data_IF_747388796766
#
_entry.id   IF_747388796766
#
_cell.length_a   1.000
_cell.length_b   1.000
_cell.length_c   1.000
_cell.angle_alpha   90.00
_cell.angle_beta   90.00
_cell.angle_gamma   90.00
#
_symmetry.space_group_name_H-M   'P 1'
#
loop_
_entity.id
_entity.type
_entity.pdbx_description
1 polymer ?
#
# COMPACT_ATOMS: atom_id res chain seq x y z
N UNK A 1 7.80 32.78 4.74
CA UNK A 1 6.96 31.32 4.89
C UNK A 1 6.74 30.63 3.47
N UNK A 2 7.56 29.97 3.42
CA UNK A 2 7.93 29.40 1.66
C UNK A 2 6.19 29.19 0.86
N UNK A 3 6.33 30.13 -0.57
CA UNK A 3 5.29 30.07 -0.91
C UNK A 3 5.57 29.38 -2.87
N UNK A 4 4.87 28.56 -2.70
CA UNK A 4 4.60 27.46 -4.07
C UNK A 4 4.95 28.34 -5.54
N UNK A 5 6.33 28.15 -5.93
CA UNK A 5 6.32 29.25 -7.06
C UNK A 5 6.58 28.18 -8.21
N UNK A 6 6.54 26.60 -8.31
CA UNK A 6 6.69 25.83 -9.60
C UNK A 6 6.50 24.57 -9.05
N UNK A 7 5.53 23.43 -9.74
CA UNK A 7 5.68 22.14 -9.47
C UNK A 7 5.66 21.66 -10.62
N UNK A 8 6.64 20.19 -10.51
CA UNK A 8 7.42 19.28 -11.54
C UNK A 8 6.44 18.09 -11.50
N UNK A 9 6.81 17.28 -12.22
CA UNK A 9 5.92 15.82 -12.02
C UNK A 9 7.64 14.95 -13.34
N UNK A 10 8.49 14.10 -12.53
CA UNK A 10 9.48 13.09 -13.58
C UNK A 10 8.79 12.04 -13.76
N UNK A 11 8.85 11.14 -14.62
CA UNK A 11 8.94 9.96 -15.03
C UNK A 11 9.95 8.97 -14.82
N UNK A 12 9.70 8.39 -14.06
CA UNK A 12 11.17 7.58 -13.83
C UNK A 12 10.13 5.74 -14.12
N UNK A 13 11.19 4.67 -14.32
CA UNK A 13 10.84 3.43 -15.03
C UNK A 13 11.76 2.71 -13.82
N UNK A 14 11.11 2.18 -13.03
CA UNK A 14 11.43 1.13 -11.58
C UNK A 14 11.51 -0.33 -12.29
N UNK A 15 12.44 -1.08 -12.60
CA UNK A 15 12.39 -2.19 -13.45
C UNK A 15 12.71 -3.34 -11.99
N UNK A 16 12.20 -4.29 -11.93
CA UNK A 16 12.25 -4.99 -10.63
C UNK A 16 13.55 -6.08 -10.80
N UNK A 17 13.84 -6.32 -9.69
CA UNK A 17 15.24 -6.91 -9.66
C UNK A 17 14.76 -8.32 -9.82
N UNK A 18 13.53 -8.95 -9.30
CA UNK A 18 13.23 -10.04 -9.73
C UNK A 18 12.38 -10.79 -11.42
N UNK A 19 13.01 -9.69 -12.03
CA UNK A 19 12.29 -9.45 -13.30
C UNK A 19 10.82 -9.35 -13.29
N UNK A 20 9.80 -10.00 -12.64
CA UNK A 20 8.16 -10.07 -12.76
C UNK A 20 7.59 -9.61 -11.20
N UNK A 21 6.53 -9.32 -11.11
CA UNK A 21 5.67 -9.67 -9.65
C UNK A 21 4.25 -9.46 -10.24
N UNK A 22 4.02 -10.55 -9.35
CA UNK A 22 2.53 -11.13 -9.47
C UNK A 22 1.48 -11.43 -8.96
N UNK A 23 0.44 -10.92 -9.35
CA UNK A 23 -0.85 -11.22 -7.74
C UNK A 23 -1.91 -11.33 -8.57
N UNK A 24 -2.90 -11.66 -7.60
CA UNK A 24 -4.46 -11.82 -8.19
C UNK A 24 -4.72 -11.03 -9.08
N UNK A 25 -5.79 -12.78 -10.22
CA UNK A 25 -6.89 -11.85 -11.11
C UNK A 25 -5.52 -12.54 -12.48
N UNK A 26 -4.26 -13.18 -12.42
CA UNK A 26 -3.52 -13.07 -13.10
C UNK A 26 -2.62 -12.07 -13.24
N UNK A 27 -2.77 -11.15 -12.88
CA UNK A 27 -2.45 -9.57 -13.20
C UNK A 27 -0.35 -9.38 -12.76
N UNK A 28 0.51 -9.03 -13.68
CA UNK A 28 2.00 -8.54 -13.53
C UNK A 28 2.24 -6.96 -13.59
N UNK A 29 3.28 -7.18 -13.58
CA UNK A 29 4.05 -5.93 -13.84
C UNK A 29 5.86 -6.11 -13.69
N UNK A 30 6.68 -5.95 -14.66
CA UNK A 30 8.16 -6.09 -14.37
C UNK A 30 8.65 -4.45 -14.58
N UNK A 31 8.59 -3.62 -14.84
CA UNK A 31 8.79 -2.32 -14.98
C UNK A 31 7.64 -1.08 -14.23
N UNK A 32 7.69 -0.74 -13.31
CA UNK A 32 6.82 0.30 -12.75
C UNK A 32 6.87 1.67 -13.18
N UNK A 33 5.93 2.07 -13.79
CA UNK A 33 5.92 3.43 -14.26
C UNK A 33 5.85 4.37 -12.83
N UNK A 34 7.08 5.30 -12.22
CA UNK A 34 6.75 6.40 -11.03
C UNK A 34 6.38 8.05 -11.66
N UNK A 35 6.16 8.22 -10.58
CA UNK A 35 6.29 9.74 -10.80
C UNK A 35 6.96 10.42 -9.84
N UNK A 36 7.98 10.93 -9.59
CA UNK A 36 8.38 12.00 -8.50
C UNK A 36 8.05 13.31 -8.73
N UNK A 37 7.50 13.90 -8.23
CA UNK A 37 6.84 15.24 -7.68
C UNK A 37 7.82 16.39 -6.82
N UNK A 38 8.02 17.33 -7.82
CA UNK A 38 8.99 18.09 -7.23
C UNK A 38 8.03 19.75 -6.61
N UNK A 39 8.20 20.43 -5.75
CA UNK A 39 7.50 21.25 -5.30
C UNK A 39 8.57 22.25 -5.02
N UNK A 40 8.22 23.50 -5.96
CA UNK A 40 9.52 24.46 -5.66
C UNK A 40 8.77 26.02 -5.16
N UNK A 41 9.83 26.80 -4.03
CA UNK A 41 9.53 27.61 -3.43
C UNK A 41 10.08 29.10 -3.23
N UNK A 42 9.79 30.44 -3.28
CA UNK A 42 10.02 31.43 -3.24
C UNK A 42 11.64 31.83 -2.38
N UNK A 43 11.11 31.00 -1.86
CA UNK A 43 12.41 31.09 -0.34
C UNK A 43 13.53 29.95 -0.78
N UNK A 44 13.54 29.38 -1.93
CA UNK A 44 14.42 28.42 -2.43
C UNK A 44 14.79 27.53 -1.93
N UNK A 45 13.87 27.15 -0.78
CA UNK A 45 13.35 25.29 -0.49
C UNK A 45 12.59 24.88 -1.30
N UNK A 46 13.14 23.41 -2.07
CA UNK A 46 12.23 22.41 -2.58
C UNK A 46 12.20 21.16 -2.04
N UNK A 47 11.13 20.50 -2.31
CA UNK A 47 10.44 19.05 -1.59
C UNK A 47 9.93 18.30 -2.34
N UNK A 48 10.12 17.13 -2.52
CA UNK A 48 10.00 15.84 -3.46
C UNK A 48 9.57 14.73 -2.70
N UNK A 49 8.11 14.37 -3.54
CA UNK A 49 7.22 13.51 -2.96
C UNK A 49 7.39 12.20 -4.30
N UNK A 50 6.91 10.66 -4.20
CA UNK A 50 6.90 10.13 -5.34
C UNK A 50 5.36 9.39 -5.31
N UNK A 51 5.17 8.85 -6.15
CA UNK A 51 3.71 8.62 -6.72
C UNK A 51 3.80 7.08 -7.59
N UNK A 52 3.66 5.72 -7.23
CA UNK A 52 4.03 4.60 -7.73
C UNK A 52 2.88 3.70 -7.84
N UNK A 53 2.04 3.88 -8.60
CA UNK A 53 1.06 2.99 -8.03
C UNK A 53 0.95 2.08 -9.07
N UNK A 54 0.13 0.52 -8.36
CA UNK A 54 0.69 -0.73 -9.20
C UNK A 54 -0.36 -1.28 -10.38
N UNK A 55 -0.05 0.05 -11.25
CA UNK A 55 -1.14 -0.08 -12.38
C UNK A 55 -2.48 0.18 -12.42
N UNK A 56 -3.83 0.20 -13.25
CA UNK A 56 -4.87 0.78 -12.87
C UNK A 56 -5.49 -0.48 -12.25
N UNK A 57 -4.91 -1.73 -11.50
CA UNK A 57 -5.33 -2.86 -11.51
C UNK A 57 -5.68 -3.25 -9.86
N UNK A 58 -4.89 -2.49 -9.14
CA UNK A 58 -4.67 -2.58 -7.58
C UNK A 58 -5.61 -1.91 -6.98
N UNK A 59 -5.66 -0.50 -7.08
CA UNK A 59 -6.42 0.54 -6.64
C UNK A 59 -7.21 1.42 -7.65
N UNK A 60 -8.01 2.48 -7.98
CA UNK A 60 -8.26 3.39 -8.80
C UNK A 60 -7.28 4.62 -8.98
N UNK A 61 -5.79 4.10 -9.17
CA UNK A 61 -4.81 4.60 -9.28
C UNK A 61 -4.00 4.07 -10.05
N UNK A 62 -3.57 5.15 -11.08
CA UNK A 62 -2.47 4.73 -12.41
C UNK A 62 -1.55 5.72 -12.44
N UNK A 63 -0.41 5.73 -12.86
CA UNK A 63 0.86 6.45 -13.32
C UNK A 63 0.42 7.91 -14.17
N UNK A 64 -0.28 7.13 -15.44
CA UNK A 64 -0.73 8.40 -16.54
C UNK A 64 -1.79 9.28 -15.55
N UNK A 65 -2.84 9.00 -14.87
CA UNK A 65 -3.58 9.74 -14.21
C UNK A 65 -2.79 10.67 -12.99
N UNK A 66 -1.69 9.76 -12.46
CA UNK A 66 -1.11 10.47 -11.67
C UNK A 66 -0.91 12.51 -12.20
N UNK A 67 0.17 12.18 -13.76
CA UNK A 67 0.82 12.93 -14.23
C UNK A 67 -0.57 14.22 -15.21
N UNK A 68 -1.43 13.55 -15.24
CA UNK A 68 -2.61 14.56 -15.67
C UNK A 68 -3.23 15.07 -14.72
N UNK A 69 -3.45 14.30 -13.65
CA UNK A 69 -4.18 15.01 -12.06
C UNK A 69 -3.48 16.05 -11.63
N UNK A 70 -2.32 16.06 -11.40
CA UNK A 70 -0.75 16.93 -11.11
C UNK A 70 -0.55 18.31 -12.17
N UNK A 71 -1.10 18.18 -13.74
CA UNK A 71 -1.44 19.11 -14.55
C UNK A 71 -2.47 20.24 -14.49
N UNK A 72 -3.80 19.53 -13.65
CA UNK A 72 -4.83 20.06 -13.61
C UNK A 72 -4.91 20.72 -12.40
N UNK A 73 -4.06 20.07 -11.16
CA UNK A 73 -4.20 21.03 -9.98
C UNK A 73 -3.23 21.66 -9.95
N UNK A 74 -1.77 22.27 -10.15
CA UNK A 74 -0.67 22.43 -9.99
C UNK A 74 -1.17 23.95 -9.93
N UNK A 75 -2.02 24.41 -11.52
CA UNK A 75 -2.23 25.81 -11.71
C UNK A 75 -2.52 26.39 -10.31
N UNK A 76 -3.36 25.87 -9.72
CA UNK A 76 -4.55 26.05 -8.57
C UNK A 76 -2.95 26.61 -7.80
N UNK A 77 -2.56 25.50 -7.20
CA UNK A 77 -1.43 25.33 -6.05
C UNK A 77 0.09 26.78 -5.67
N UNK A 78 0.10 27.20 -7.05
CA UNK A 78 1.22 28.72 -6.91
C UNK A 78 0.46 29.31 -6.39
N UNK A 79 1.73 30.02 -5.50
CA UNK A 79 1.33 31.19 -4.32
C UNK A 79 0.67 30.63 -3.02
N UNK A 80 0.30 29.45 -2.62
CA UNK A 80 0.21 28.63 -1.65
C UNK A 80 1.43 28.90 -1.25
N UNK A 81 0.97 28.83 0.48
CA UNK A 81 2.18 28.60 0.86
C UNK A 81 2.07 26.97 1.72
N UNK A 82 3.38 26.72 1.68
CA UNK A 82 3.78 24.98 1.62
C UNK A 82 4.18 24.58 2.48
N UNK A 83 3.88 24.97 3.96
CA UNK A 83 4.21 24.67 4.87
C UNK A 83 2.75 24.42 6.05
N UNK A 84 2.14 25.12 5.40
CA UNK A 84 0.32 25.19 5.96
C UNK A 84 -0.97 24.29 5.40
N UNK A 85 -0.09 22.77 5.70
CA UNK A 85 -0.52 21.46 4.96
C UNK A 85 -2.08 21.49 4.94
N UNK A 86 -2.92 21.70 5.93
CA UNK A 86 -4.20 21.38 6.35
C UNK A 86 -4.35 22.98 5.12
N UNK A 87 -4.71 23.85 5.30
CA UNK A 87 -4.77 24.53 4.10
C UNK A 87 -4.61 24.26 2.31
N UNK A 88 -3.02 23.82 2.33
CA UNK A 88 -3.44 23.24 0.92
C UNK A 88 -3.95 22.01 0.80
N UNK A 89 -4.17 21.43 1.69
CA UNK A 89 -4.98 19.92 1.11
C UNK A 89 -6.44 20.19 1.17
N UNK A 90 -7.17 21.38 2.27
CA UNK A 90 -8.21 21.44 1.60
C UNK A 90 -8.56 22.55 0.54
N UNK A 91 -7.40 23.05 0.01
CA UNK A 91 -7.30 23.47 -1.53
C UNK A 91 -7.47 22.74 -2.58
N UNK A 92 -6.75 21.70 -2.24
CA UNK A 92 -6.51 20.44 -3.48
C UNK A 92 -7.99 19.51 -3.45
N UNK A 93 -9.15 19.58 -2.25
CA UNK A 93 -9.71 18.98 -2.30
C UNK A 93 -10.93 19.20 -2.48
N UNK A 94 -10.81 21.00 -2.65
CA UNK A 94 -11.75 22.34 -3.51
C UNK A 94 -11.70 21.92 -4.95
N UNK A 95 -10.30 22.31 -5.32
CA UNK A 95 -10.10 22.19 -6.61
C UNK A 95 -10.37 20.72 -7.59
N UNK A 96 -10.15 19.90 -6.85
CA UNK A 96 -10.15 18.08 -7.74
C UNK A 96 -10.61 17.21 -7.02
N UNK A 97 -11.64 16.98 -6.99
CA UNK A 97 -12.34 16.01 -6.82
C UNK A 97 -11.85 14.56 -6.49
N UNK A 98 -11.87 14.00 -5.44
CA UNK A 98 -11.16 12.49 -5.44
C UNK A 98 -9.34 12.76 -5.80
N UNK A 99 -9.50 11.54 -6.57
CA UNK A 99 -7.78 11.16 -7.21
C UNK A 99 -6.58 11.19 -5.51
N UNK A 100 -6.73 10.81 -4.65
CA UNK A 100 -6.14 10.81 -3.47
C UNK A 100 -4.49 10.39 -4.04
N UNK A 101 -4.25 9.50 -4.49
CA UNK A 101 -3.31 9.26 -5.41
C UNK A 101 -2.34 10.46 -6.31
N UNK A 102 -3.07 11.32 -6.57
CA UNK A 102 -2.35 12.29 -7.13
C UNK A 102 -1.80 13.76 -6.51
N UNK A 103 -2.69 13.63 -5.26
CA UNK A 103 -2.57 14.75 -4.10
C UNK A 103 -1.55 14.35 -3.43
N UNK A 104 -1.44 13.21 -3.04
CA UNK A 104 -0.35 12.49 -2.17
C UNK A 104 1.38 13.04 -2.93
N UNK A 105 1.33 13.03 -4.39
CA UNK A 105 2.57 13.49 -4.50
C UNK A 105 3.22 14.92 -4.22
N UNK A 106 2.06 15.72 -3.43
CA UNK A 106 2.29 17.45 -3.54
C UNK A 106 2.18 17.63 -2.15
N UNK A 107 1.13 16.77 -1.11
CA UNK A 107 1.33 16.52 -0.05
C UNK A 107 2.83 15.74 0.55
N UNK A 108 3.45 15.14 0.23
CA UNK A 108 4.38 14.69 0.55
C UNK A 108 5.65 15.60 0.46
N UNK A 109 5.55 16.00 -0.92
CA UNK A 109 6.29 17.37 -0.88
C UNK A 109 6.61 18.38 0.29
N UNK A 110 5.26 18.67 0.49
CA UNK A 110 4.88 19.90 1.47
C UNK A 110 5.68 19.47 2.75
N UNK A 111 5.39 18.22 3.11
CA UNK A 111 5.68 17.50 4.00
C UNK A 111 7.36 17.79 4.25
N UNK A 112 8.34 17.45 3.02
CA UNK A 112 9.61 17.14 2.66
C UNK A 112 9.77 18.91 3.39
N UNK A 113 9.36 19.83 2.69
CA UNK A 113 9.84 21.24 2.34
C UNK A 113 9.61 22.03 4.07
N UNK A 114 8.28 21.09 5.05
CA UNK A 114 8.46 21.77 6.16
C UNK A 114 9.47 21.05 7.33
N UNK A 115 9.83 19.90 7.09
CA UNK A 115 10.99 19.39 7.54
C UNK A 115 11.79 20.18 7.75
N UNK A 116 12.51 20.58 6.28
CA UNK A 116 13.13 21.64 5.93
C UNK A 116 13.60 22.60 6.63
N UNK A 117 12.13 23.36 6.66
CA UNK A 117 12.15 24.61 6.79
C UNK A 117 12.08 24.62 8.91
N UNK A 118 11.50 23.37 9.57
CA UNK A 118 11.75 23.24 10.43
C UNK A 118 12.89 22.63 11.30
N UNK A 119 13.72 22.40 9.99
CA UNK A 119 15.10 21.65 10.58
C UNK A 119 15.11 20.52 11.48
N UNK A 120 13.68 19.75 11.29
CA UNK A 120 13.33 18.55 12.15
C UNK A 120 12.75 17.01 10.84
N UNK A 121 13.38 15.79 11.51
CA UNK A 121 12.70 15.00 10.44
C UNK A 121 11.20 14.73 10.43
N UNK A 122 10.64 14.41 9.72
CA UNK A 122 9.10 14.11 9.60
C UNK A 122 8.53 13.26 10.62
N UNK A 123 9.27 12.10 10.73
CA UNK A 123 8.80 11.40 11.50
C UNK A 123 8.70 12.44 13.45
N UNK A 124 9.38 13.16 13.69
CA UNK A 124 8.96 14.11 14.78
C UNK A 124 8.58 15.32 14.55
N UNK A 125 7.83 15.60 13.48
CA UNK A 125 6.75 16.41 13.26
C UNK A 125 5.76 15.08 13.31
N UNK A 126 5.28 14.04 12.71
CA UNK A 126 4.49 13.22 12.86
C UNK A 126 4.28 12.63 14.22
N UNK A 127 5.05 13.20 15.79
CA UNK A 127 4.37 12.78 16.72
C UNK A 127 5.64 12.24 17.28
N UNK A 128 6.76 12.03 17.29
CA UNK A 128 7.96 11.93 17.70
C UNK A 128 8.23 10.65 16.68
N UNK A 129 9.78 10.08 16.72
CA UNK A 129 10.31 8.58 16.74
C UNK A 129 9.68 7.95 17.57
N UNK A 130 9.35 6.85 17.23
CA UNK A 130 8.83 5.02 18.05
C UNK A 130 9.92 4.35 17.32
N UNK A 131 10.89 4.23 18.45
CA UNK A 131 11.99 2.89 17.78
C UNK A 131 13.30 3.66 17.43
N UNK A 132 14.42 2.57 16.93
CA UNK A 132 15.24 2.90 16.09
C UNK A 132 15.01 2.86 14.57
N UNK A 133 14.37 1.40 14.66
CA UNK A 133 14.01 0.68 13.58
C UNK A 133 12.53 0.21 14.27
N UNK A 134 12.38 -0.98 12.33
CA UNK A 134 10.95 -1.28 12.78
C UNK A 134 11.27 -2.49 11.62
N UNK A 135 10.31 -3.87 11.90
CA UNK A 135 10.22 -4.65 11.37
C UNK A 135 9.50 -4.51 9.65
N UNK A 136 10.62 -5.13 8.46
CA UNK A 136 9.95 -4.92 7.23
C UNK A 136 9.33 -6.58 6.89
N UNK A 137 8.68 -6.53 5.82
CA UNK A 137 7.86 -7.61 5.37
C UNK A 137 8.25 -7.95 4.12
N UNK A 138 8.67 -8.96 3.39
CA UNK A 138 8.88 -9.13 2.01
C UNK A 138 7.21 -9.81 1.26
N UNK A 139 6.95 -9.40 0.22
CA UNK A 139 6.04 -9.60 -0.43
C UNK A 139 6.46 -10.47 -1.41
N UNK A 140 5.65 -11.33 -1.41
CA UNK A 140 6.12 -13.03 -2.33
C UNK A 140 5.04 -12.70 -3.27
N UNK A 141 5.45 -12.76 -4.50
CA UNK A 141 4.89 -13.07 -5.97
C UNK A 141 4.59 -14.41 -6.43
N UNK A 142 2.88 -14.24 -6.77
CA UNK A 142 2.32 -15.16 -6.95
C UNK A 142 3.19 -16.27 -7.88
N UNK A 143 3.48 -17.78 -7.44
CA UNK A 143 4.15 -18.28 -8.39
C UNK A 143 3.77 -19.83 -8.03
N UNK A 144 3.96 -20.79 -8.34
CA UNK A 144 3.47 -22.21 -7.51
C UNK A 144 4.69 -22.39 -6.34
N UNK A 145 3.46 -23.40 -5.73
CA UNK A 145 4.19 -23.57 -4.18
C UNK A 145 4.79 -23.79 -4.12
N UNK A 146 6.10 -24.70 -4.42
CA UNK A 146 7.35 -24.79 -4.71
C UNK A 146 8.14 -23.54 -4.19
N UNK A 147 8.22 -23.04 -6.03
CA UNK A 147 9.13 -21.47 -5.96
C UNK A 147 8.74 -20.44 -4.89
N UNK A 148 7.41 -20.28 -4.14
CA UNK A 148 7.14 -19.55 -3.18
C UNK A 148 7.81 -19.96 -1.75
N UNK A 149 7.51 -21.21 -1.42
CA UNK A 149 8.40 -21.80 -0.23
C UNK A 149 9.58 -21.41 -0.41
N UNK A 150 10.60 -21.97 -1.58
CA UNK A 150 11.80 -21.74 -1.76
C UNK A 150 12.31 -20.11 -1.94
N UNK A 151 11.72 -19.20 -2.41
CA UNK A 151 11.84 -17.63 -2.30
C UNK A 151 11.72 -16.78 -0.71
N UNK A 152 10.85 -17.88 0.17
CA UNK A 152 10.64 -17.57 1.37
C UNK A 152 12.13 -18.18 1.78
N UNK A 153 12.26 -19.05 2.16
CA UNK A 153 13.21 -19.31 2.25
C UNK A 153 14.53 -18.75 2.26
N UNK A 154 14.61 -18.10 1.00
CA UNK A 154 16.05 -17.56 0.50
C UNK A 154 15.84 -15.89 1.53
N UNK A 155 14.80 -15.18 1.27
CA UNK A 155 14.42 -14.10 1.88
C UNK A 155 14.78 -14.24 3.63
N UNK A 156 14.43 -15.50 4.15
CA UNK A 156 14.36 -15.44 5.48
C UNK A 156 15.52 -15.43 5.76
N UNK A 157 16.68 -16.10 5.11
CA UNK A 157 18.23 -16.58 5.16
C UNK A 157 18.36 -14.47 4.92
N UNK A 158 17.95 -13.89 4.54
CA UNK A 158 18.51 -12.25 4.28
C UNK A 158 18.53 -12.13 5.66
N UNK A 159 17.02 -12.04 6.46
CA UNK A 159 16.53 -11.45 7.67
C UNK A 159 15.06 -10.74 7.93
N UNK A 160 14.49 -11.52 6.79
CA UNK A 160 13.03 -10.97 6.65
C UNK A 160 12.47 -12.33 7.87
N UNK A 161 11.13 -11.73 8.58
CA UNK A 161 10.45 -12.60 9.38
C UNK A 161 9.34 -12.07 9.06
N UNK A 162 8.90 -11.77 8.39
CA UNK A 162 7.29 -11.67 8.33
C UNK A 162 7.13 -11.41 6.57
N UNK A 163 6.30 -12.40 6.00
CA UNK A 163 6.40 -12.79 4.23
C UNK A 163 4.71 -12.37 4.26
N UNK A 164 4.03 -11.59 3.40
CA UNK A 164 3.01 -11.64 2.69
C UNK A 164 2.91 -11.95 1.17
N UNK A 165 2.42 -13.22 1.56
CA UNK A 165 1.76 -14.35 0.18
C UNK A 165 0.90 -13.86 -0.96
N UNK A 166 1.52 -13.06 -2.11
CA UNK A 166 0.09 -13.11 -3.39
C UNK A 166 -0.50 -13.81 -3.57
N UNK A 167 -1.56 -14.79 -2.77
CA UNK A 167 -2.81 -15.39 -3.02
C UNK A 167 -3.87 -14.93 -3.79
N UNK A 168 -5.18 -15.38 -3.79
CA UNK A 168 -6.48 -14.61 -4.78
C UNK A 168 -6.23 -14.97 -5.90
N UNK A 169 -5.87 -16.19 -6.54
CA UNK A 169 -6.18 -17.13 -7.81
C UNK A 169 -7.02 -18.04 -7.39
N UNK A 170 -6.82 -19.60 -7.93
CA UNK A 170 -7.33 -20.41 -7.87
C UNK A 170 -7.16 -21.17 -6.55
N UNK A 171 -8.14 -21.15 -6.05
CA UNK A 171 -8.43 -21.47 -4.54
C UNK A 171 -7.71 -22.70 -4.01
N UNK A 172 -7.81 -24.39 -5.00
CA UNK A 172 -7.00 -25.29 -4.65
C UNK A 172 -5.60 -24.58 -4.76
N UNK A 173 -4.83 -24.12 -5.69
CA UNK A 173 -3.71 -23.73 -5.58
C UNK A 173 -3.14 -23.02 -4.35
N UNK A 174 -3.92 -21.61 -3.74
CA UNK A 174 -3.70 -21.10 -3.12
C UNK A 174 -3.51 -21.74 -1.46
N UNK A 175 -4.52 -22.75 -1.57
CA UNK A 175 -4.29 -23.52 -0.38
C UNK A 175 -3.26 -24.29 -0.48
N UNK A 176 -2.38 -24.81 -1.30
CA UNK A 176 -0.96 -25.52 -1.16
C UNK A 176 -0.05 -24.48 -1.02
N UNK A 177 0.04 -23.23 -2.00
CA UNK A 177 1.07 -22.14 -1.64
C UNK A 177 0.78 -21.78 0.12
N UNK A 178 0.05 -21.82 0.65
CA UNK A 178 -0.29 -21.15 1.93
C UNK A 178 0.43 -22.38 3.17
N UNK A 179 -0.16 -23.55 2.38
CA UNK A 179 0.63 -24.69 3.54
C UNK A 179 2.41 -24.78 2.99
N UNK A 180 2.68 -24.90 1.68
CA UNK A 180 3.97 -25.33 0.96
C UNK A 180 5.01 -23.64 2.32
N UNK A 181 4.20 -22.63 1.55
CA UNK A 181 5.77 -21.62 2.47
C UNK A 181 5.00 -21.64 4.01
N UNK A 182 4.08 -22.06 4.82
CA UNK A 182 4.10 -22.23 6.31
C UNK A 182 5.18 -22.90 6.79
N UNK A 183 5.29 -24.34 6.11
CA UNK A 183 6.56 -25.15 6.04
C UNK A 183 7.85 -25.20 6.28
N UNK A 184 8.11 -23.52 5.88
CA UNK A 184 9.46 -22.63 5.86
C UNK A 184 9.49 -22.18 6.88
N UNK A 185 8.95 -21.27 7.54
CA UNK A 185 8.43 -20.65 9.06
C UNK A 185 9.10 -20.97 9.74
N UNK A 186 9.95 -20.60 11.08
CA UNK A 186 10.20 -20.61 12.18
C UNK A 186 9.40 -20.37 12.85
N UNK A 187 9.27 -20.28 14.59
CA UNK A 187 7.79 -19.46 15.41
C UNK A 187 9.01 -18.46 15.93
N UNK A 188 8.25 -17.31 15.36
CA UNK A 188 8.45 -16.02 15.75
C UNK A 188 7.80 -15.35 14.38
N UNK A 189 8.35 -15.79 13.06
CA UNK A 189 8.02 -15.53 11.67
C UNK A 189 6.49 -15.35 11.97
N UNK A 190 6.38 -14.46 10.73
CA UNK A 190 4.66 -13.90 10.01
C UNK A 190 3.93 -14.61 9.06
N UNK A 191 3.25 -15.33 8.76
CA UNK A 191 2.63 -15.64 7.35
C UNK A 191 1.60 -14.21 7.20
N UNK A 192 1.56 -13.97 6.14
CA UNK A 192 0.21 -13.16 5.45
C UNK A 192 -0.58 -13.41 4.38
N UNK A 193 -1.52 -14.40 4.15
CA UNK A 193 -2.47 -14.81 2.82
C UNK A 193 -3.02 -13.89 2.48
N UNK A 194 -2.67 -12.78 1.13
CA UNK A 194 -3.39 -11.38 0.98
C UNK A 194 -3.60 -12.05 -0.73
N UNK A 195 -4.76 -11.81 -0.55
CA UNK A 195 -5.49 -12.48 -1.30
C UNK A 195 -6.21 -11.11 -2.64
N UNK A 196 -5.93 -9.96 -2.75
CA UNK A 196 -6.02 -8.60 -2.63
C UNK A 196 -7.33 -8.26 -3.75
N UNK A 197 -8.22 -8.51 -3.10
CA UNK A 197 -9.71 -8.94 -3.48
C UNK A 197 -10.44 -9.95 -4.40
N UNK A 198 -8.90 -10.92 -4.79
CA UNK A 198 -9.33 -11.85 -5.87
C UNK A 198 -9.85 -13.24 -5.83
N UNK A 199 -10.51 -13.21 -4.61
CA UNK A 199 -11.36 -14.21 -4.39
C UNK A 199 -12.86 -13.81 -4.09
N UNK A 200 -13.83 -14.68 -4.40
CA UNK A 200 -15.41 -14.30 -4.49
C UNK A 200 -15.25 -14.83 -3.17
N UNK A 201 -16.59 -14.65 -2.30
CA UNK A 201 -16.96 -15.08 -1.07
C UNK A 201 -16.73 -16.56 -0.78
N UNK A 202 -17.18 -17.24 -1.65
CA UNK A 202 -17.46 -19.08 -1.59
C UNK A 202 -15.98 -19.38 -1.97
N UNK A 203 -15.25 -18.72 -2.54
CA UNK A 203 -13.43 -19.59 -2.63
C UNK A 203 -12.99 -19.20 -1.05
N UNK A 204 -12.80 -17.64 -0.86
CA UNK A 204 -11.91 -17.48 0.14
C UNK A 204 -12.57 -18.43 1.31
N UNK A 205 -14.17 -18.40 2.15
CA UNK A 205 -14.78 -19.41 2.34
C UNK A 205 -13.85 -21.22 2.52
N UNK A 206 -13.44 -21.54 1.70
CA UNK A 206 -12.89 -22.83 1.23
C UNK A 206 -11.15 -22.47 1.95
N UNK A 207 -10.67 -21.58 1.20
CA UNK A 207 -9.69 -21.57 1.30
C UNK A 207 -9.08 -21.02 3.24
N UNK A 208 -9.69 -20.43 3.69
CA UNK A 208 -9.72 -20.37 5.15
C UNK A 208 -10.00 -21.32 6.32
N UNK A 209 -11.25 -22.20 5.51
CA UNK A 209 -11.43 -23.58 6.32
C UNK A 209 -10.01 -24.54 6.10
N UNK A 210 -9.52 -24.05 5.08
CA UNK A 210 -8.60 -24.98 4.26
C UNK A 210 -7.24 -25.01 5.16
N UNK A 211 -7.06 -23.78 5.56
CA UNK A 211 -6.04 -23.35 5.84
C UNK A 211 -5.86 -23.30 8.09
N UNK A 212 -6.96 -23.96 8.51
CA UNK A 212 -7.53 -23.68 9.92
C UNK A 212 -6.38 -23.41 10.96
N UNK A 213 -5.92 -25.10 10.47
CA UNK A 213 -4.57 -25.54 11.26
C UNK A 213 -3.30 -24.96 10.97
N UNK A 214 -3.44 -23.45 10.12
CA UNK A 214 -2.16 -22.52 10.20
C UNK A 214 -2.16 -21.42 10.83
N UNK A 215 -1.25 -20.55 11.38
CA UNK A 215 -0.90 -19.40 11.63
C UNK A 215 -0.07 -18.52 10.99
N UNK A 216 -1.68 -17.94 10.13
CA UNK A 216 -1.97 -17.04 9.00
C UNK A 216 -2.54 -16.13 9.42
N UNK A 217 -2.19 -14.86 8.67
CA UNK A 217 -3.36 -14.23 8.79
C UNK A 217 -4.04 -14.02 7.12
N UNK A 218 -5.43 -13.72 7.37
CA UNK A 218 -6.31 -13.37 6.00
C UNK A 218 -6.20 -11.98 5.64
N UNK A 219 -6.04 -11.53 4.12
CA UNK A 219 -5.56 -9.93 3.92
C UNK A 219 -6.71 -9.98 2.80
N UNK A 220 -7.46 -8.84 2.78
CA UNK A 220 -8.40 -8.30 1.95
C UNK A 220 -8.80 -9.65 0.55
N UNK A 221 -9.29 -10.87 1.09
CA UNK A 221 -9.55 -12.04 0.68
C UNK A 221 -10.64 -11.35 -0.42
N UNK A 222 -11.63 -9.89 -0.13
CA UNK A 222 -12.51 -9.96 -1.60
C UNK A 222 -12.93 -8.60 -1.74
N UNK A 223 -13.58 -8.33 -2.52
CA UNK A 223 -13.44 -6.96 -3.60
C UNK A 223 -13.66 -5.54 -2.54
N UNK A 224 -15.36 -6.18 -1.96
CA UNK A 224 -16.19 -5.38 -1.09
C UNK A 224 -15.91 -5.54 0.50
N UNK A 225 -15.89 -4.27 0.98
CA UNK A 225 -15.81 -4.29 2.58
C UNK A 225 -16.71 -5.49 2.93
N UNK A 226 -18.01 -5.36 2.32
CA UNK A 226 -19.02 -6.45 3.12
C UNK A 226 -19.15 -8.18 2.66
N UNK A 227 -18.23 -8.42 1.54
CA UNK A 227 -17.69 -9.72 1.54
C UNK A 227 -16.75 -9.55 2.22
N UNK A 228 -15.58 -9.28 2.68
CA UNK A 228 -14.32 -9.69 3.46
C UNK A 228 -15.35 -9.45 4.52
N UNK A 229 -16.39 -9.16 5.44
CA UNK A 229 -16.89 -8.82 6.70
C UNK A 229 -17.84 -10.33 7.07
N UNK A 230 -18.07 -10.59 6.11
CA UNK A 230 -18.88 -11.75 5.93
C UNK A 230 -17.69 -12.91 5.58
N UNK A 231 -16.68 -12.78 5.21
CA UNK A 231 -15.75 -13.70 5.80
C UNK A 231 -15.06 -13.79 6.92
N UNK A 232 -14.72 -12.75 7.46
CA UNK A 232 -14.05 -12.29 8.98
C UNK A 232 -15.10 -12.60 10.00
N UNK A 233 -16.41 -12.75 9.80
CA UNK A 233 -17.54 -13.49 11.10
C UNK A 233 -17.53 -15.02 11.16
N UNK A 234 -16.61 -15.34 10.09
CA UNK A 234 -16.59 -16.99 10.13
C UNK A 234 -15.14 -17.62 10.08
N UNK A 235 -14.28 -16.85 10.59
CA UNK A 235 -13.00 -17.57 10.39
C UNK A 235 -12.57 -16.96 12.54
N UNK A 236 -11.22 -17.52 12.92
CA UNK A 236 -10.73 -17.41 13.23
C UNK A 236 -9.40 -16.89 13.45
N UNK A 237 -8.72 -16.81 12.15
CA UNK A 237 -7.99 -16.43 12.15
C UNK A 237 -7.88 -14.72 12.07
N UNK A 238 -6.54 -14.34 12.48
CA UNK A 238 -6.58 -12.39 12.42
C UNK A 238 -6.89 -12.39 11.02
N UNK A 239 -7.33 -11.18 10.89
CA UNK A 239 -7.84 -10.36 9.50
C UNK A 239 -7.91 -9.06 9.49
N UNK A 240 -7.27 -9.33 8.18
CA UNK A 240 -6.21 -8.16 7.49
C UNK A 240 -7.57 -6.91 6.55
N UNK A 241 -7.89 -5.94 6.36
CA UNK A 241 -7.77 -5.29 5.72
C UNK A 241 -7.21 -4.17 5.11
N UNK A 242 -7.20 -4.17 3.56
CA UNK A 242 -6.10 -3.34 2.88
C UNK A 242 -7.12 -3.01 1.88
N UNK A 243 -7.10 -3.09 0.40
CA UNK A 243 -8.21 -2.22 -0.26
C UNK A 243 -9.32 -1.35 0.02
N UNK A 244 -10.17 -2.11 0.87
CA UNK A 244 -11.59 -1.42 1.09
C UNK A 244 -11.06 -0.46 2.34
N UNK A 245 -10.13 -0.07 2.86
CA UNK A 245 -9.50 0.78 3.79
C UNK A 245 -9.17 2.16 2.93
N UNK A 246 -10.32 2.88 2.61
CA UNK A 246 -9.49 3.92 1.37
C UNK A 246 -9.29 5.40 2.32
N UNK A 247 -9.64 5.28 3.65
CA UNK A 247 -10.07 6.64 4.28
C UNK A 247 -10.87 6.35 5.40
N UNK A 248 -10.49 7.40 6.15
CA UNK A 248 -10.65 7.64 8.08
C UNK A 248 -12.53 6.77 8.29
N UNK A 249 -13.92 7.27 7.43
CA UNK A 249 -14.78 6.97 7.32
C UNK A 249 -15.29 5.46 7.16
N UNK A 250 -14.43 4.64 6.42
CA UNK A 250 -14.49 3.18 6.08
C UNK A 250 -13.51 2.57 7.49
N UNK A 251 -12.46 3.54 8.33
CA UNK A 251 -11.68 2.46 8.86
C UNK A 251 -12.38 2.72 10.43
N UNK A 252 -13.36 3.66 10.55
CA UNK A 252 -13.98 3.95 11.94
C UNK A 252 -15.52 3.25 11.78
N UNK A 253 -16.01 2.66 10.32
CA UNK A 253 -16.84 1.83 10.17
C UNK A 253 -16.13 0.82 10.77
N UNK A 254 -15.05 -0.16 9.78
CA UNK A 254 -14.83 -1.42 9.93
C UNK A 254 -14.23 -1.38 11.26
N UNK A 255 -13.75 -0.16 12.72
CA UNK A 255 -13.30 -0.47 13.75
C UNK A 255 -14.59 -0.87 14.77
N UNK A 256 -15.55 -0.23 14.29
CA UNK A 256 -17.16 -0.59 15.34
C UNK A 256 -17.57 -1.59 14.55
N UNK A 257 -17.58 -2.20 13.34
CA UNK A 257 -18.38 -3.63 12.63
C UNK A 257 -17.83 -4.66 13.56
N UNK A 258 -16.12 -4.71 14.34
CA UNK A 258 -15.04 -5.59 14.48
C UNK A 258 -14.39 -6.50 12.85
N UNK A 259 -14.85 -5.88 12.01
CA UNK A 259 -14.48 -5.88 10.74
C UNK A 259 -12.82 -6.35 9.85
N UNK A 260 -11.56 -6.12 11.07
CA UNK A 260 -10.61 -6.45 11.43
C UNK A 260 -9.56 -6.23 12.35
N UNK A 261 -8.73 -7.17 12.47
CA UNK A 261 -7.89 -6.94 13.68
C UNK A 261 -6.73 -6.02 13.47
N UNK A 262 -6.10 -6.00 12.33
CA UNK A 262 -4.85 -5.69 11.29
C UNK A 262 -5.56 -4.56 9.98
N UNK A 263 -4.74 -3.56 10.05
CA UNK A 263 -5.19 -2.70 8.49
C UNK A 263 -3.86 -2.52 7.71
N UNK A 264 -3.98 -2.63 6.70
CA UNK A 264 -2.78 -1.72 5.83
C UNK A 264 -2.74 -0.24 5.62
N UNK A 265 -2.29 0.31 5.75
CA UNK A 265 -1.61 2.04 5.50
C UNK A 265 -0.94 2.17 3.95
N UNK A 266 -1.56 2.51 3.33
CA UNK A 266 -1.11 3.01 1.69
C UNK A 266 -0.77 4.29 1.76
#
# INVERSE_FOLDING_TARGET
MPRITRIQAFQVDLPLHEGSYKWSGGKSVEVFDSTIVRVETDEGVTGHGEVCPLGPFYLPAYAGGVRSGLAELAPHLIGTEATHLDVLHRKMERTLKGHPYVKTGIDIACWDILGQVSGRPICDLLGGRYGDDFVLYRAISQEDPDTMASRVAGYRAEGYRRFQLKVGGDPDVDIERIRAVAAELEPGDRLIADANTGWVQHEAARVVRAVEDIDVYIEQPCLSYEECLAIRRRISHPFVLDESIDGMEVLLRGHADGAMDVVNIK
#
